data_IF_476976377247
#
_entry.id   IF_476976377247
#
_cell.length_a   1.000
_cell.length_b   1.000
_cell.length_c   1.000
_cell.angle_alpha   90.00
_cell.angle_beta   90.00
_cell.angle_gamma   90.00
#
_symmetry.space_group_name_H-M   'P 1'
#
loop_
_entity.id
_entity.type
_entity.pdbx_description
1 polymer ?
#
# COMPACT_ATOMS: atom_id res chain seq x y z
N UNK A 1 55.67 -18.81 22.97
CA UNK A 1 54.71 -17.33 21.75
C UNK A 1 53.62 -17.39 22.36
N UNK A 2 53.60 -16.21 23.06
CA UNK A 2 52.20 -15.85 23.42
C UNK A 2 51.41 -14.86 22.19
N UNK A 3 50.00 -14.94 22.17
CA UNK A 3 49.18 -14.32 21.52
C UNK A 3 49.26 -12.97 21.59
N UNK A 4 49.70 -12.14 20.82
CA UNK A 4 49.54 -10.40 21.13
C UNK A 4 48.67 -10.24 19.62
N UNK A 5 47.22 -10.16 20.20
CA UNK A 5 46.11 -8.52 20.49
C UNK A 5 46.30 -8.26 19.18
N UNK A 6 45.22 -8.45 18.25
CA UNK A 6 44.31 -7.26 17.19
C UNK A 6 43.88 -6.87 17.66
N UNK A 7 43.98 -5.43 18.34
CA UNK A 7 43.06 -4.44 18.84
C UNK A 7 42.56 -3.36 17.85
N UNK A 8 41.25 -3.50 17.38
CA UNK A 8 40.98 -2.23 16.61
C UNK A 8 41.17 -1.10 16.98
N UNK A 9 41.75 -0.17 15.88
CA UNK A 9 42.45 1.42 16.39
C UNK A 9 41.07 1.60 16.61
N UNK A 10 40.25 2.96 17.31
CA UNK A 10 39.18 3.44 17.33
C UNK A 10 38.81 4.36 16.66
N UNK A 11 37.62 4.57 16.26
CA UNK A 11 36.64 5.00 15.95
C UNK A 11 37.05 6.83 15.64
N UNK A 12 37.35 7.27 14.46
CA UNK A 12 37.53 8.62 14.29
C UNK A 12 36.61 9.75 15.26
N UNK A 13 36.38 10.15 15.61
CA UNK A 13 35.95 11.70 16.49
C UNK A 13 34.64 12.03 15.06
N UNK A 14 33.46 12.16 15.66
CA UNK A 14 32.16 12.73 14.82
C UNK A 14 32.84 14.26 14.21
N UNK A 15 32.83 14.61 13.19
CA UNK A 15 32.98 15.45 12.26
C UNK A 15 32.27 16.73 12.93
N UNK A 16 32.82 17.52 13.55
CA UNK A 16 31.77 19.05 14.05
C UNK A 16 31.15 19.50 13.06
N UNK A 17 29.50 19.79 12.68
CA UNK A 17 29.26 20.54 11.55
C UNK A 17 28.50 20.17 10.38
N UNK A 18 27.91 19.04 10.34
CA UNK A 18 27.06 19.17 9.35
C UNK A 18 26.20 19.73 8.97
N UNK A 19 26.57 21.08 8.75
CA UNK A 19 24.97 22.08 8.03
C UNK A 19 23.94 21.17 7.10
N UNK A 20 22.98 21.36 7.79
CA UNK A 20 21.50 20.77 8.03
C UNK A 20 21.39 21.43 6.28
N UNK A 21 21.77 20.80 5.23
CA UNK A 21 20.98 21.68 3.89
C UNK A 21 19.21 21.47 4.27
N UNK A 22 18.91 22.42 4.31
CA UNK A 22 17.03 22.25 4.42
C UNK A 22 17.40 22.30 2.53
N UNK A 23 16.58 20.55 2.78
CA UNK A 23 15.99 20.38 1.46
C UNK A 23 15.31 21.15 1.18
N UNK A 24 14.70 21.61 -0.19
CA UNK A 24 13.92 22.76 -1.01
C UNK A 24 12.34 21.95 -0.41
N UNK A 25 11.55 22.01 0.14
CA UNK A 25 10.31 22.00 0.89
C UNK A 25 9.67 22.25 -0.86
N UNK A 26 9.44 20.99 -1.48
CA UNK A 26 8.89 20.88 -2.94
C UNK A 26 7.48 21.87 -2.59
N UNK A 27 7.05 22.87 -2.97
CA UNK A 27 5.63 23.34 -2.54
C UNK A 27 4.67 22.54 -3.76
N UNK A 28 4.21 21.81 -2.83
CA UNK A 28 2.97 20.67 -3.15
C UNK A 28 1.81 21.73 -3.29
N UNK A 29 1.60 21.57 -4.67
CA UNK A 29 0.04 22.38 -5.03
C UNK A 29 0.18 23.02 -5.91
N UNK A 30 -1.17 23.85 -5.98
CA UNK A 30 -1.76 25.14 -6.76
C UNK A 30 -2.12 26.20 -6.42
N UNK A 31 -1.96 27.20 -6.67
CA UNK A 31 -2.84 28.51 -5.60
C UNK A 31 -4.41 28.46 -6.35
N UNK A 32 -4.97 29.97 -6.31
CA UNK A 32 -6.63 29.97 -6.75
C UNK A 32 -6.94 29.65 -8.36
N UNK A 33 -8.01 29.33 -8.69
CA UNK A 33 -8.14 29.86 -9.55
C UNK A 33 -8.14 30.36 -11.03
N UNK A 34 -7.55 30.32 -11.64
CA UNK A 34 -7.03 31.09 -12.48
C UNK A 34 -8.40 31.97 -13.21
N UNK A 35 -8.67 33.13 -13.61
CA UNK A 35 -9.90 33.94 -14.27
C UNK A 35 -10.94 33.11 -14.01
N UNK A 36 -11.71 32.58 -14.83
CA UNK A 36 -13.29 32.77 -14.93
C UNK A 36 -13.15 31.14 -14.43
N UNK A 37 -14.44 30.87 -13.17
CA UNK A 37 -14.64 29.67 -12.58
C UNK A 37 -15.12 28.74 -13.39
N UNK A 38 -14.95 27.37 -13.62
CA UNK A 38 -15.88 26.43 -14.04
C UNK A 38 -17.16 26.07 -13.33
N UNK A 39 -17.72 25.65 -14.23
CA UNK A 39 -19.28 25.45 -13.64
C UNK A 39 -19.30 24.25 -13.23
N UNK A 40 -18.95 23.28 -13.71
CA UNK A 40 -19.31 21.95 -13.53
C UNK A 40 -18.96 21.58 -11.66
N UNK A 41 -20.17 20.55 -11.20
CA UNK A 41 -20.53 20.33 -10.22
C UNK A 41 -19.10 19.48 -9.47
N UNK A 42 -18.44 18.99 -10.29
CA UNK A 42 -17.27 18.10 -9.42
C UNK A 42 -16.35 19.50 -8.78
N UNK A 43 -16.12 20.25 -9.60
CA UNK A 43 -15.05 21.57 -8.75
C UNK A 43 -15.85 21.70 -7.35
N UNK A 44 -14.77 22.04 -6.62
CA UNK A 44 -15.26 22.82 -5.19
C UNK A 44 -14.36 24.36 -5.09
N UNK A 45 -15.78 24.88 -4.86
CA UNK A 45 -15.53 26.20 -4.80
C UNK A 45 -14.34 26.68 -3.95
N UNK A 46 -14.31 25.82 -2.64
CA UNK A 46 -13.38 26.09 -1.71
C UNK A 46 -11.59 26.51 -1.99
N UNK A 47 -12.12 24.86 -2.94
CA UNK A 47 -10.67 25.15 -3.29
C UNK A 47 -10.69 25.86 -4.86
N UNK A 48 -11.22 26.39 -5.26
CA UNK A 48 -11.51 27.31 -6.59
C UNK A 48 -10.38 28.88 -6.16
N UNK A 49 -11.09 28.82 -4.37
CA UNK A 49 -11.25 30.28 -4.40
C UNK A 49 -9.52 30.31 -3.75
N UNK A 50 -9.25 28.78 -2.79
CA UNK A 50 -8.36 29.07 -1.99
C UNK A 50 -6.71 28.67 -2.80
N UNK A 51 -7.13 27.93 -3.18
CA UNK A 51 -5.62 27.01 -3.77
C UNK A 51 -5.84 25.69 -3.50
N UNK A 52 -4.98 24.66 -4.04
CA UNK A 52 -5.48 23.30 -3.64
C UNK A 52 -3.85 21.97 -3.39
N UNK A 53 -3.62 22.36 -2.51
CA UNK A 53 -2.30 21.93 -1.54
C UNK A 53 -2.52 20.68 -1.26
N UNK A 54 -3.82 19.51 -1.31
CA UNK A 54 -3.71 17.98 -1.62
C UNK A 54 -2.61 17.59 -2.33
N UNK A 55 -2.06 16.56 -2.09
CA UNK A 55 -1.46 15.44 -2.91
C UNK A 55 -1.96 14.75 -3.56
N UNK A 56 -2.92 15.07 -4.75
CA UNK A 56 -3.70 14.78 -5.65
C UNK A 56 -3.14 15.32 -7.07
N UNK A 57 -3.26 13.86 -7.94
CA UNK A 57 -2.46 14.18 -9.64
C UNK A 57 -3.18 15.16 -10.54
N UNK A 58 -2.94 15.93 -11.29
CA UNK A 58 -2.79 17.26 -11.30
C UNK A 58 -4.31 17.47 -12.27
N UNK A 59 -4.85 16.46 -12.83
CA UNK A 59 -6.35 15.75 -13.62
C UNK A 59 -7.56 16.43 -12.21
N UNK A 60 -6.76 16.03 -11.45
CA UNK A 60 -7.90 16.19 -9.88
C UNK A 60 -7.66 17.36 -8.98
N UNK A 61 -7.16 18.55 -9.52
CA UNK A 61 -6.83 19.86 -8.85
C UNK A 61 -8.48 20.08 -8.46
N UNK A 62 -8.56 20.96 -7.64
CA UNK A 62 -9.32 21.40 -7.20
C UNK A 62 -11.02 20.62 -7.29
N UNK A 63 -11.05 19.19 -7.47
CA UNK A 63 -11.91 18.45 -7.51
C UNK A 63 -12.95 18.27 -5.53
N UNK A 64 -13.83 17.22 -6.08
CA UNK A 64 -14.26 17.25 -4.64
C UNK A 64 -13.94 16.25 -4.57
N UNK A 65 -13.68 15.46 -3.81
CA UNK A 65 -13.41 14.40 -3.17
C UNK A 65 -13.86 13.09 -3.44
N UNK A 66 -15.43 13.57 -3.05
CA UNK A 66 -16.48 12.50 -3.93
C UNK A 66 -16.24 12.52 -5.45
N UNK A 67 -16.01 13.05 -6.20
CA UNK A 67 -16.38 13.00 -7.31
C UNK A 67 -14.91 12.12 -7.87
N UNK A 68 -13.83 12.94 -7.16
CA UNK A 68 -12.49 11.67 -7.20
C UNK A 68 -12.74 10.17 -6.98
N UNK A 69 -13.13 10.22 -6.18
CA UNK A 69 -13.40 8.73 -6.04
C UNK A 69 -14.74 8.28 -6.83
N UNK A 70 -15.71 8.62 -7.18
CA UNK A 70 -16.52 8.19 -7.58
C UNK A 70 -15.89 8.02 -9.48
N UNK A 71 -14.97 9.04 -10.06
CA UNK A 71 -13.97 8.66 -11.11
C UNK A 71 -12.97 7.23 -11.18
N UNK A 72 -12.79 7.64 -10.12
CA UNK A 72 -11.86 6.45 -10.08
C UNK A 72 -12.31 4.88 -9.66
N UNK A 73 -13.69 4.93 -9.02
CA UNK A 73 -14.56 3.80 -8.86
C UNK A 73 -15.01 3.42 -11.00
N UNK A 74 -15.02 4.06 -11.33
CA UNK A 74 -15.55 3.85 -12.81
C UNK A 74 -14.28 2.62 -13.77
N UNK A 75 -12.66 2.99 -12.89
CA UNK A 75 -12.23 1.99 -13.45
C UNK A 75 -10.74 1.51 -12.34
N UNK A 76 -11.24 0.81 -11.30
CA UNK A 76 -10.68 0.19 -10.36
C UNK A 76 -10.74 -1.07 -10.40
N UNK A 77 -9.32 -1.64 -10.67
CA UNK A 77 -9.09 -3.26 -10.68
C UNK A 77 -10.06 -4.13 -9.91
N UNK A 78 -10.17 -5.29 -10.66
CA UNK A 78 -10.72 -6.71 -10.24
C UNK A 78 -10.24 -7.05 -8.25
N UNK A 79 -8.87 -6.58 -8.15
CA UNK A 79 -8.26 -7.30 -7.23
C UNK A 79 -8.17 -6.67 -5.92
N UNK A 80 -8.46 -6.76 -5.03
CA UNK A 80 -8.78 -6.21 -3.57
C UNK A 80 -7.02 -6.57 -3.07
N UNK A 81 -6.95 -5.96 -1.66
CA UNK A 81 -5.65 -6.27 -0.94
C UNK A 81 -6.38 -6.08 0.38
N UNK A 82 -5.60 -7.39 1.20
CA UNK A 82 -6.41 -7.39 2.87
C UNK A 82 -5.13 -7.41 3.83
N UNK A 83 -5.09 -7.11 4.73
CA UNK A 83 -3.61 -7.40 5.68
C UNK A 83 -4.30 -7.64 7.23
N UNK A 84 -3.77 -8.51 8.16
CA UNK A 84 -3.83 -9.02 9.37
C UNK A 84 -3.29 -7.52 10.17
N UNK A 85 -4.26 -7.55 11.17
CA UNK A 85 -3.37 -6.53 11.80
C UNK A 85 -3.83 -7.07 13.28
N UNK A 86 -3.39 -7.93 14.08
CA UNK A 86 -3.18 -8.39 15.50
C UNK A 86 -2.37 -7.71 16.50
N UNK A 87 -1.47 -6.72 16.12
CA UNK A 87 -0.67 -6.05 16.80
C UNK A 87 -0.34 -4.58 16.36
N UNK A 88 -1.39 -4.13 15.95
CA UNK A 88 -1.40 -2.54 15.23
C UNK A 88 -0.12 -2.79 14.38
N UNK A 89 -0.09 -3.16 13.14
CA UNK A 89 0.72 -3.06 12.21
C UNK A 89 1.02 -1.96 11.71
N UNK A 90 2.44 -1.54 11.10
CA UNK A 90 2.68 -0.22 11.00
C UNK A 90 2.66 -0.25 9.39
N UNK A 91 2.62 -0.91 8.67
CA UNK A 91 2.47 -1.51 7.57
C UNK A 91 1.24 -1.26 6.42
N UNK A 92 0.18 -0.80 7.62
CA UNK A 92 -1.34 -0.84 6.68
C UNK A 92 -1.23 0.45 6.13
N UNK A 93 -0.85 1.70 6.65
CA UNK A 93 -0.48 2.85 5.67
C UNK A 93 0.18 2.69 4.58
N UNK A 94 1.32 2.02 4.56
CA UNK A 94 1.76 2.01 3.24
C UNK A 94 0.85 0.72 2.49
N UNK A 95 0.66 -0.39 2.47
CA UNK A 95 -0.32 -1.01 2.04
C UNK A 95 -1.88 -0.28 1.56
N UNK A 96 -2.12 0.51 2.30
CA UNK A 96 -3.42 1.29 1.72
C UNK A 96 -2.76 1.92 0.83
N UNK A 97 -1.69 3.05 0.68
CA UNK A 97 -1.31 4.14 -0.28
C UNK A 97 -0.91 3.15 -1.22
N UNK A 98 -0.18 1.74 -1.17
CA UNK A 98 0.05 0.93 -2.80
C UNK A 98 -1.17 0.67 -3.43
N UNK A 99 -2.19 0.25 -2.32
CA UNK A 99 -3.63 -0.03 -2.89
C UNK A 99 -4.15 1.15 -3.74
N UNK A 100 -4.29 2.54 -3.02
CA UNK A 100 -4.62 3.45 -3.80
C UNK A 100 -3.94 3.55 -5.36
N UNK A 101 -2.52 3.62 -5.08
CA UNK A 101 -1.62 3.96 -6.35
C UNK A 101 -2.03 2.85 -7.75
N UNK A 102 -2.17 1.87 -7.32
CA UNK A 102 -2.11 0.84 -7.70
C UNK A 102 -3.89 0.55 -8.43
N UNK A 103 -4.39 1.12 -7.58
CA UNK A 103 -6.33 1.30 -8.31
C UNK A 103 -7.20 -0.02 -8.01
N UNK A 104 -6.37 -0.87 -6.44
CA UNK A 104 -7.32 -2.20 -5.97
C UNK A 104 -8.96 -1.47 -5.56
N UNK A 105 -9.37 -2.29 -5.92
CA UNK A 105 -11.16 -2.49 -5.61
C UNK A 105 -11.33 -2.03 -4.35
N UNK A 106 -10.74 -2.59 -3.26
CA UNK A 106 -10.76 -2.37 -1.90
C UNK A 106 -9.80 -2.90 -1.16
N UNK A 107 -9.82 -2.24 0.27
CA UNK A 107 -8.97 -2.61 0.89
C UNK A 107 -9.60 -3.22 1.99
N UNK A 108 -8.76 -4.25 2.57
CA UNK A 108 -9.72 -5.39 3.74
C UNK A 108 -9.08 -5.04 4.96
N UNK A 109 -8.97 -4.95 6.06
CA UNK A 109 -8.94 -4.92 7.55
C UNK A 109 -8.93 -5.71 8.44
N UNK A 110 -8.56 -6.89 8.57
CA UNK A 110 -8.91 -8.19 9.65
C UNK A 110 -7.92 -8.15 10.89
N UNK A 111 -9.08 -8.00 11.71
CA UNK A 111 -8.64 -8.32 13.16
C UNK A 111 -8.77 -6.90 13.96
N UNK A 112 -7.67 -5.89 14.41
CA UNK A 112 -8.09 -4.99 15.07
C UNK A 112 -8.12 -3.84 14.21
N UNK A 113 -9.55 -2.65 14.82
CA UNK A 113 -10.26 -2.28 13.91
C UNK A 113 -9.22 -0.46 13.77
N UNK A 114 -8.64 -0.36 14.93
CA UNK A 114 -7.86 0.82 14.60
C UNK A 114 -6.12 0.57 14.34
N UNK A 115 -5.99 1.39 13.06
CA UNK A 115 -4.52 1.25 12.04
C UNK A 115 -3.66 2.52 11.84
N UNK A 116 -2.68 2.51 11.86
CA UNK A 116 -1.98 4.06 11.73
C UNK A 116 -1.74 4.12 10.32
N UNK A 117 -2.70 5.44 10.32
CA UNK A 117 -2.89 6.06 9.05
C UNK A 117 -1.39 6.97 8.64
N UNK A 118 -0.61 6.95 9.05
CA UNK A 118 0.71 7.88 8.77
C UNK A 118 0.98 7.40 7.18
N UNK A 119 1.33 6.37 6.84
CA UNK A 119 1.92 5.35 6.01
C UNK A 119 1.33 5.90 4.78
N UNK A 120 -0.54 5.72 5.00
CA UNK A 120 -1.44 6.11 4.02
C UNK A 120 -1.05 7.36 3.27
N UNK A 121 -0.71 8.69 3.88
CA UNK A 121 -0.70 9.89 3.06
C UNK A 121 -1.75 10.27 2.96
N UNK A 122 -2.81 9.93 3.38
CA UNK A 122 -3.85 11.27 3.41
C UNK A 122 -4.78 9.83 2.15
N UNK A 123 -4.59 9.21 1.44
CA UNK A 123 -4.61 8.10 0.44
C UNK A 123 -5.95 7.35 0.75
N UNK A 124 -6.47 6.95 2.05
CA UNK A 124 -7.24 6.31 2.64
C UNK A 124 -8.65 7.31 2.35
N UNK A 125 -7.87 8.62 2.11
CA UNK A 125 -9.50 9.36 2.15
C UNK A 125 -10.64 8.88 0.37
N UNK A 126 -9.12 8.05 -0.71
CA UNK A 126 -10.09 7.99 -1.47
C UNK A 126 -9.70 6.46 -1.85
N UNK A 127 -9.73 6.05 -1.25
CA UNK A 127 -9.76 4.56 -1.43
C UNK A 127 -10.58 3.94 -0.15
N UNK A 128 -11.59 2.85 -1.04
CA UNK A 128 -12.68 2.22 -0.22
C UNK A 128 -11.58 0.67 0.87
N UNK A 129 -12.10 1.31 2.20
CA UNK A 129 -11.45 0.42 3.21
C UNK A 129 -12.39 -0.55 3.91
N UNK A 130 -12.44 -1.48 4.63
CA UNK A 130 -13.65 -2.18 4.93
C UNK A 130 -12.91 -2.98 6.54
N UNK A 131 -13.28 -2.85 7.34
CA UNK A 131 -12.98 -3.88 8.45
C UNK A 131 -13.88 -4.92 8.83
N UNK A 132 -12.98 -5.93 9.03
CA UNK A 132 -13.48 -7.34 9.43
C UNK A 132 -13.19 -8.08 10.91
N UNK A 133 -13.52 -8.31 11.87
CA UNK A 133 -13.48 -8.59 12.78
C UNK A 133 -12.44 -9.76 13.13
N UNK A 134 -12.68 -10.37 12.43
CA UNK A 134 -12.37 -12.04 11.90
C UNK A 134 -11.78 -12.28 11.21
N UNK A 135 -10.63 -13.51 10.89
CA UNK A 135 -10.60 -14.02 9.48
C UNK A 135 -11.75 -14.51 8.72
N UNK A 136 -12.17 -15.28 9.56
CA UNK A 136 -14.07 -15.98 9.51
C UNK A 136 -14.96 -15.04 8.70
N UNK A 137 -15.15 -14.01 8.99
CA UNK A 137 -16.01 -13.01 8.45
C UNK A 137 -15.26 -12.52 7.56
N UNK A 138 -14.11 -11.93 7.39
CA UNK A 138 -13.08 -11.58 5.85
C UNK A 138 -12.96 -12.76 5.18
N UNK A 139 -13.51 -13.97 5.56
CA UNK A 139 -13.07 -15.09 4.10
C UNK A 139 -15.24 -15.75 3.81
N UNK A 140 -15.83 -15.46 4.60
CA UNK A 140 -16.56 -15.46 4.21
C UNK A 140 -17.23 -14.36 3.24
N UNK A 141 -17.10 -12.99 3.83
CA UNK A 141 -16.83 -11.93 2.85
C UNK A 141 -16.41 -12.24 1.23
N UNK A 142 -15.13 -13.00 1.17
CA UNK A 142 -14.43 -13.13 -0.10
C UNK A 142 -15.01 -14.50 -0.76
N UNK A 143 -16.04 -15.23 0.17
CA UNK A 143 -16.47 -16.16 -0.54
C UNK A 143 -17.73 -15.90 -1.18
N UNK A 144 -18.40 -15.12 -0.56
CA UNK A 144 -19.49 -14.23 -1.09
C UNK A 144 -19.59 -13.61 -2.37
N UNK A 145 -18.24 -13.04 -2.42
CA UNK A 145 -17.67 -12.41 -3.52
C UNK A 145 -17.00 -12.75 -4.73
N UNK A 146 -17.28 -14.13 -4.28
CA UNK A 146 -16.49 -15.06 -5.47
C UNK A 146 -15.03 -14.99 -5.61
N UNK A 147 -14.34 -14.01 -4.93
CA UNK A 147 -12.42 -13.68 -4.99
C UNK A 147 -11.87 -14.70 -4.09
N UNK A 148 -11.02 -15.60 -4.67
CA UNK A 148 -9.70 -16.53 -4.30
C UNK A 148 -9.55 -15.66 -3.93
N UNK A 149 -8.99 -15.80 -2.27
CA UNK A 149 -7.63 -15.30 -1.54
C UNK A 149 -6.43 -15.79 -1.93
N UNK A 150 -5.57 -15.30 -2.01
CA UNK A 150 -4.35 -15.49 -2.19
C UNK A 150 -3.27 -14.96 -1.23
N UNK A 151 -2.39 -15.81 -0.69
CA UNK A 151 -1.78 -15.40 0.58
C UNK A 151 -0.17 -14.93 0.02
N UNK A 152 0.20 -13.68 0.39
CA UNK A 152 1.98 -13.55 -0.35
C UNK A 152 2.53 -13.89 1.03
N UNK A 153 3.29 -14.87 1.20
CA UNK A 153 4.30 -15.26 2.11
C UNK A 153 5.55 -16.28 1.76
N UNK A 154 6.49 -15.91 2.37
CA UNK A 154 7.16 -17.07 1.90
C UNK A 154 7.55 -18.78 2.36
N UNK A 155 6.39 -19.10 3.54
CA UNK A 155 6.09 -20.14 3.81
C UNK A 155 5.91 -21.49 2.80
N UNK A 156 5.96 -22.70 3.29
CA UNK A 156 6.28 -23.38 2.85
C UNK A 156 5.08 -24.08 1.73
N UNK A 157 5.67 -24.43 0.80
CA UNK A 157 4.31 -24.57 -0.55
C UNK A 157 3.78 -23.54 -1.42
N UNK A 158 4.31 -22.25 -1.04
CA UNK A 158 4.26 -21.08 -1.84
C UNK A 158 4.91 -21.38 -3.02
N UNK A 159 4.57 -20.47 -4.42
CA UNK A 159 5.04 -20.35 -5.49
C UNK A 159 5.56 -19.39 -5.96
N UNK A 160 6.70 -19.08 -6.66
CA UNK A 160 7.41 -17.93 -7.01
C UNK A 160 6.58 -17.09 -7.58
N UNK A 161 6.19 -15.66 -7.03
CA UNK A 161 5.48 -14.46 -8.31
C UNK A 161 5.82 -14.41 -9.77
N UNK A 162 7.28 -14.46 -9.78
CA UNK A 162 8.47 -14.43 -10.82
C UNK A 162 8.33 -15.11 -11.93
N UNK A 163 7.12 -16.04 -11.93
CA UNK A 163 7.21 -17.16 -12.82
C UNK A 163 5.68 -17.75 -13.12
N UNK A 164 5.18 -17.21 -11.91
CA UNK A 164 3.55 -17.68 -11.63
C UNK A 164 3.07 -16.49 -11.57
N UNK A 165 1.48 -16.70 -12.64
CA UNK A 165 0.43 -15.66 -12.79
C UNK A 165 -0.82 -15.32 -11.56
N UNK A 166 -0.94 -14.65 -11.27
CA UNK A 166 -1.76 -13.88 -10.18
C UNK A 166 -3.17 -13.90 -10.89
N UNK A 167 -4.25 -14.60 -10.33
CA UNK A 167 -5.59 -14.36 -10.50
C UNK A 167 -6.21 -13.18 -11.12
N UNK A 168 -6.90 -12.77 -12.32
CA UNK A 168 -7.38 -11.55 -12.62
C UNK A 168 -8.23 -10.81 -11.17
N UNK A 169 -9.51 -12.25 -10.77
CA UNK A 169 -10.16 -11.31 -9.96
C UNK A 169 -9.70 -11.96 -8.43
N UNK A 170 -8.91 -11.55 -7.50
CA UNK A 170 -8.35 -11.77 -6.14
C UNK A 170 -8.74 -11.09 -5.14
N UNK A 171 -8.50 -11.85 -3.72
CA UNK A 171 -7.96 -11.14 -2.46
C UNK A 171 -6.43 -11.20 -2.27
N UNK A 172 -5.45 -10.24 -2.86
CA UNK A 172 -4.12 -10.65 -1.89
C UNK A 172 -4.00 -10.39 -0.80
N UNK A 173 -4.09 -11.39 0.36
CA UNK A 173 -3.74 -10.96 1.42
C UNK A 173 -2.34 -11.11 2.03
N UNK A 174 -2.28 -10.31 2.97
CA UNK A 174 -0.81 -10.13 3.49
C UNK A 174 -1.47 -10.49 5.07
N UNK A 175 0.22 -11.13 5.62
CA UNK A 175 0.07 -11.58 7.11
C UNK A 175 0.79 -10.25 7.68
N UNK A 176 0.39 -10.27 9.02
CA UNK A 176 1.57 -9.22 10.07
C UNK A 176 2.66 -9.01 10.28
N UNK A 177 3.38 -7.78 9.99
CA UNK A 177 5.14 -7.81 10.03
C UNK A 177 5.55 -9.14 11.43
N UNK A 178 6.26 -9.73 11.00
CA UNK A 178 7.34 -10.55 12.05
C UNK A 178 6.40 -12.05 11.84
N UNK A 179 5.42 -12.49 11.99
CA UNK A 179 4.74 -13.79 12.29
C UNK A 179 4.74 -13.94 10.93
N UNK A 180 4.64 -13.32 9.65
CA UNK A 180 3.59 -13.31 8.07
C UNK A 180 2.19 -13.65 8.67
N UNK A 181 1.75 -14.64 7.64
CA UNK A 181 0.19 -15.17 8.24
C UNK A 181 0.17 -15.96 8.55
N UNK A 182 -1.20 -15.74 9.32
CA UNK A 182 -1.38 -16.53 10.54
C UNK A 182 -2.13 -17.75 10.25
N UNK A 183 -1.84 -18.82 10.95
CA UNK A 183 -2.15 -20.37 10.26
C UNK A 183 -4.07 -20.38 10.02
N UNK A 184 -4.95 -19.68 10.25
CA UNK A 184 -6.16 -19.71 9.97
C UNK A 184 -6.24 -18.70 8.44
N UNK A 185 -5.35 -17.79 8.64
CA UNK A 185 -4.92 -17.18 7.45
C UNK A 185 -4.70 -18.04 6.17
N UNK A 186 -3.78 -18.62 6.54
CA UNK A 186 -3.00 -19.42 5.08
C UNK A 186 -3.69 -20.82 5.19
N UNK A 187 -4.74 -21.01 5.94
CA UNK A 187 -5.60 -22.00 5.41
C UNK A 187 -7.03 -21.87 4.76
N UNK A 188 -7.11 -20.09 5.10
CA UNK A 188 -8.14 -19.63 4.28
C UNK A 188 -7.67 -19.48 2.81
N UNK A 189 -6.31 -19.57 2.17
CA UNK A 189 -6.30 -19.09 0.96
C UNK A 189 -6.10 -20.72 0.19
N UNK A 190 -6.43 -20.04 -1.06
CA UNK A 190 -6.37 -20.87 -2.35
C UNK A 190 -5.51 -20.81 -2.80
N UNK A 191 -4.27 -20.31 -2.92
CA UNK A 191 -2.95 -20.57 -3.18
C UNK A 191 -1.87 -19.82 -2.08
N UNK A 192 -1.13 -19.74 -2.18
CA UNK A 192 0.24 -18.78 -1.46
C UNK A 192 1.19 -18.71 -2.92
N UNK A 193 1.62 -17.75 -3.12
CA UNK A 193 2.80 -16.79 -3.42
C UNK A 193 4.26 -16.07 -2.52
N UNK A 194 4.96 -16.62 -3.20
CA UNK A 194 6.72 -15.69 -2.68
C UNK A 194 7.13 -14.54 -3.31
N UNK A 195 7.71 -13.49 -2.99
CA UNK A 195 8.73 -12.69 -3.67
C UNK A 195 10.32 -13.64 -3.72
N UNK A 196 10.80 -13.74 -4.65
CA UNK A 196 12.24 -14.13 -4.58
C UNK A 196 12.94 -13.00 -3.75
N UNK A 197 13.59 -14.26 -2.94
CA UNK A 197 14.91 -13.62 -2.07
C UNK A 197 16.20 -13.82 -2.22
N UNK A 198 17.23 -13.30 -2.25
CA UNK A 198 18.54 -13.85 -2.66
C UNK A 198 19.37 -12.87 -1.83
N UNK A 199 19.12 -12.59 -0.45
CA UNK A 199 20.09 -12.35 0.53
C UNK A 199 19.40 -12.98 1.75
N UNK A 200 20.76 -12.55 2.98
CA UNK A 200 20.22 -13.26 4.28
C UNK A 200 19.18 -13.12 4.90
N UNK A 201 18.25 -12.24 4.85
CA UNK A 201 16.94 -11.92 5.58
C UNK A 201 16.35 -12.72 5.42
N UNK A 202 15.25 -12.84 6.46
CA UNK A 202 14.04 -14.00 6.43
C UNK A 202 13.18 -13.69 5.84
N UNK A 203 12.54 -12.21 5.19
CA UNK A 203 11.51 -11.96 4.50
C UNK A 203 12.38 -10.23 4.69
N UNK A 204 10.62 -9.40 3.53
CA UNK A 204 10.69 -8.34 3.39
C UNK A 204 10.02 -7.66 3.92
N UNK A 205 9.84 -5.99 4.01
CA UNK A 205 9.07 -5.48 4.97
C UNK A 205 7.58 -5.52 3.80
N UNK A 206 6.55 -5.58 4.86
CA UNK A 206 5.26 -6.34 4.19
C UNK A 206 4.25 -5.11 3.14
N UNK A 207 4.98 -3.94 4.02
CA UNK A 207 4.48 -2.45 2.72
C UNK A 207 5.04 -2.81 1.26
N UNK A 208 6.44 -3.30 1.53
CA UNK A 208 7.10 -3.71 0.43
C UNK A 208 6.52 -4.28 -0.94
N UNK A 209 6.25 -5.74 -0.26
CA UNK A 209 5.70 -6.88 -0.52
C UNK A 209 4.50 -6.73 -1.51
N UNK A 210 3.70 -5.64 -0.71
CA UNK A 210 2.09 -5.33 -0.99
C UNK A 210 2.71 -4.66 -2.17
N UNK A 211 3.67 -3.48 -2.40
CA UNK A 211 3.82 -2.89 -3.66
C UNK A 211 4.46 -3.91 -4.45
N UNK A 212 5.07 -5.32 -4.44
CA UNK A 212 5.50 -5.85 -5.49
C UNK A 212 4.44 -6.39 -5.61
N UNK A 213 3.56 -7.58 -4.68
CA UNK A 213 2.45 -8.34 -5.00
C UNK A 213 1.38 -7.71 -6.20
N UNK A 214 1.56 -6.30 -5.61
CA UNK A 214 -0.09 -5.71 -6.78
C UNK A 214 0.58 -4.88 -8.11
N UNK A 215 1.65 -4.59 -7.88
CA UNK A 215 2.59 -4.34 -9.45
C UNK A 215 2.71 -5.49 -10.11
N UNK A 216 3.00 -6.93 -9.72
CA UNK A 216 3.18 -7.91 -10.51
C UNK A 216 1.65 -8.03 -11.36
N UNK A 217 0.89 -7.82 -10.50
CA UNK A 217 -0.57 -7.74 -10.74
C UNK A 217 -1.19 -7.04 -12.33
N UNK A 218 -0.67 -5.83 -12.12
CA UNK A 218 -0.60 -5.01 -12.86
C UNK A 218 0.02 -5.33 -14.13
N UNK A 219 1.71 -6.04 -14.14
CA UNK A 219 2.17 -6.14 -14.88
C UNK A 219 1.18 -6.83 -16.03
N UNK A 220 0.53 -8.30 -15.44
CA UNK A 220 0.36 -9.16 -16.18
C UNK A 220 -1.85 -8.53 -16.68
N UNK A 221 -2.22 -7.74 -15.80
CA UNK A 221 -3.60 -7.33 -16.38
C UNK A 221 -4.19 -5.75 -16.83
N UNK A 222 -3.20 -4.97 -16.17
CA UNK A 222 -3.51 -3.47 -16.32
C UNK A 222 -3.02 -3.15 -17.77
N UNK A 223 -3.58 -2.15 -18.40
CA UNK A 223 -3.26 -1.19 -19.19
C UNK A 223 -2.80 -0.12 -19.26
N UNK A 224 -2.15 1.04 -19.85
CA UNK A 224 -1.11 1.91 -19.62
C UNK A 224 -2.08 2.64 -18.59
N UNK A 225 -1.43 3.55 -17.79
CA UNK A 225 -2.29 4.38 -16.68
C UNK A 225 -3.11 5.34 -17.73
N UNK A 226 -4.41 5.96 -16.98
CA UNK A 226 -4.76 7.34 -18.62
C UNK A 226 -3.99 8.29 -17.86
N UNK A 227 -4.08 9.52 -18.58
CA UNK A 227 -3.56 10.69 -18.69
C UNK A 227 -3.94 11.48 -17.73
#
# INVERSE_FOLDING_TARGET
MTAEEFAPAPPPAPAAGAATVDEPELAVGVGPWPGAWPTDPHYDPELLSGGDRRNVVDRYRYWRREAIVADLDRRRHGFHVAIENWQHDLNIGTVVRNANAFLAAEVHIVGLRRWNRRGAMVTDRYQHVRHHPTIEEFTAWAAAAALPVIGIDNLPGSRPMESERLPRECVLLFGQEGPGLSAAARAACAALFSIAQYGSTRSINAGVASGIAMHSWIREHAGPPPG
#
